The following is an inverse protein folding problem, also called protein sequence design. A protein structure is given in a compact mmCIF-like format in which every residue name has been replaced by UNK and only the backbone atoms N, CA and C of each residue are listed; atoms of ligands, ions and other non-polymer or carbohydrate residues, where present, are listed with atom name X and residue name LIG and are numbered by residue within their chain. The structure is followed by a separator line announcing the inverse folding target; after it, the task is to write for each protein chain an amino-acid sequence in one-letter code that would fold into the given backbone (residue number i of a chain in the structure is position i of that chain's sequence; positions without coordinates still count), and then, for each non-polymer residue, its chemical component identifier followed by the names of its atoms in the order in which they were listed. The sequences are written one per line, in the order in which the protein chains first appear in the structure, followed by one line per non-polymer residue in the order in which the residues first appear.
data_IF_875217093870
#
_entry.id   IF_875217093870
#
_cell.length_a   1.000
_cell.length_b   1.000
_cell.length_c   1.000
_cell.angle_alpha   90.00
_cell.angle_beta   90.00
_cell.angle_gamma   90.00
#
_symmetry.space_group_name_H-M   'P 1'
#
loop_
_entity.id
_entity.type
_entity.pdbx_description
1 polymer ?
#
# COMPACT_ATOMS: atom_id res chain seq x y z
N UNK A 1 -9.18 17.14 7.23
CA UNK A 1 -8.11 17.94 6.62
C UNK A 1 -7.62 16.29 6.08
N UNK A 2 -7.71 16.46 4.44
CA UNK A 2 -7.30 15.07 3.45
C UNK A 2 -5.64 14.85 3.67
N UNK A 3 -5.23 13.79 4.22
CA UNK A 3 -4.03 13.40 4.77
C UNK A 3 -3.36 12.78 3.16
N UNK A 4 -2.36 13.87 3.14
CA UNK A 4 -1.78 13.88 1.80
C UNK A 4 -0.50 12.67 1.76
N UNK A 5 -0.35 11.71 2.90
CA UNK A 5 0.12 10.25 2.68
C UNK A 5 -0.86 9.26 2.19
N UNK A 6 -2.01 9.17 2.23
CA UNK A 6 -3.42 8.44 2.14
C UNK A 6 -4.02 8.64 0.82
N UNK A 7 -3.44 9.91 -0.03
CA UNK A 7 -3.21 9.95 -1.30
C UNK A 7 -2.55 9.59 -2.31
N UNK A 8 -1.07 9.53 -1.72
CA UNK A 8 -0.29 9.10 -2.32
C UNK A 8 0.26 8.03 -2.39
N UNK A 9 -0.07 7.02 -1.29
CA UNK A 9 -0.40 5.58 -1.15
C UNK A 9 -1.66 4.87 -1.66
N UNK A 10 -2.49 5.54 -2.13
CA UNK A 10 -3.69 5.29 -3.12
C UNK A 10 -3.42 5.13 -4.92
N UNK A 11 -2.51 6.56 -5.15
CA UNK A 11 -1.99 6.33 -6.30
C UNK A 11 -1.14 5.12 -6.38
N UNK A 12 -0.29 4.99 -5.48
CA UNK A 12 0.67 3.76 -5.87
C UNK A 12 0.53 2.38 -5.75
N UNK A 13 -1.32 2.20 -5.44
CA UNK A 13 -2.24 1.11 -5.84
C UNK A 13 -2.52 0.95 -6.79
N UNK A 14 -2.77 2.25 -7.73
CA UNK A 14 -3.42 2.17 -9.10
C UNK A 14 -2.34 1.81 -9.85
N UNK A 15 -1.08 2.48 -9.64
CA UNK A 15 0.40 1.95 -10.56
C UNK A 15 0.95 0.27 -10.46
N UNK A 16 0.76 0.26 -8.82
CA UNK A 16 0.61 -1.24 -8.73
C UNK A 16 0.05 -2.00 -9.51
N UNK A 17 -1.41 -1.62 -9.58
CA UNK A 17 -2.10 -2.98 -10.44
C UNK A 17 -2.01 -2.68 -11.86
N UNK A 18 -2.05 -1.22 -12.40
CA UNK A 18 -1.39 -1.14 -13.66
C UNK A 18 -0.15 -2.36 -14.18
N UNK A 19 0.78 -1.88 -13.20
CA UNK A 19 2.36 -2.33 -13.47
C UNK A 19 2.08 -3.97 -13.68
N UNK A 20 1.10 -4.69 -12.58
CA UNK A 20 1.09 -6.56 -12.43
C UNK A 20 0.27 -6.55 -14.09
N UNK A 21 -0.48 -5.69 -14.25
CA UNK A 21 -1.28 -6.55 -15.91
C UNK A 21 -0.73 -6.47 -16.88
N UNK A 22 0.95 -5.46 -16.49
CA UNK A 22 1.46 -5.44 -17.94
C UNK A 22 2.42 -6.49 -18.18
N UNK A 23 2.81 -7.91 -16.50
CA UNK A 23 3.47 -8.69 -16.71
C UNK A 23 3.16 -9.89 -17.29
N UNK A 24 3.77 -10.68 -18.25
CA UNK A 24 3.17 -12.05 -18.73
C UNK A 24 3.19 -12.91 -17.75
N UNK A 25 1.90 -13.88 -17.47
CA UNK A 25 1.85 -14.81 -16.66
C UNK A 25 2.59 -16.15 -17.12
N UNK A 26 3.41 -15.72 -17.96
CA UNK A 26 3.75 -17.27 -18.98
C UNK A 26 4.92 -16.48 -20.38
N UNK A 27 5.50 -17.22 -20.08
CA UNK A 27 6.06 -17.76 -22.05
C UNK A 27 5.55 -18.53 -22.86
N UNK A 28 5.53 -17.73 -24.41
CA UNK A 28 4.94 -18.57 -25.51
C UNK A 28 5.30 -19.85 -25.00
N UNK A 29 4.34 -20.41 -25.57
CA UNK A 29 4.25 -22.40 -25.50
C UNK A 29 5.37 -22.88 -26.42
N UNK A 30 5.39 -21.90 -27.39
CA UNK A 30 6.23 -22.43 -28.51
C UNK A 30 7.65 -22.39 -28.38
N UNK A 31 7.89 -21.46 -27.08
CA UNK A 31 9.47 -21.34 -26.86
C UNK A 31 10.01 -22.29 -25.63
N UNK A 32 10.99 -23.01 -26.51
CA UNK A 32 11.84 -24.10 -25.36
C UNK A 32 12.69 -24.29 -25.24
N UNK A 33 13.64 -25.06 -24.28
CA UNK A 33 15.04 -25.33 -23.41
C UNK A 33 15.40 -24.06 -23.08
N UNK A 34 16.70 -23.67 -22.52
CA UNK A 34 17.02 -23.27 -21.23
C UNK A 34 16.70 -21.84 -21.36
N UNK A 35 16.87 -20.98 -22.06
CA UNK A 35 16.55 -19.81 -22.34
C UNK A 35 14.67 -19.55 -21.66
N UNK A 36 14.16 -20.05 -22.40
CA UNK A 36 12.60 -20.01 -22.11
C UNK A 36 12.38 -21.07 -20.25
N UNK A 37 13.19 -21.48 -20.13
CA UNK A 37 13.08 -21.60 -18.40
C UNK A 37 13.45 -20.56 -17.93
N UNK A 38 14.34 -20.17 -18.22
CA UNK A 38 14.89 -18.74 -18.06
C UNK A 38 14.04 -17.61 -17.72
N UNK A 39 13.90 -17.63 -18.64
CA UNK A 39 12.82 -16.11 -19.12
C UNK A 39 10.93 -16.67 -17.86
N UNK A 40 10.84 -17.83 -17.85
CA UNK A 40 9.63 -18.31 -16.82
C UNK A 40 10.09 -18.07 -15.47
N UNK A 41 11.46 -18.34 -14.98
CA UNK A 41 11.70 -18.48 -13.88
C UNK A 41 11.99 -16.71 -13.56
N UNK A 42 11.89 -15.62 -14.34
CA UNK A 42 12.36 -14.32 -14.07
C UNK A 42 11.28 -13.94 -14.28
N UNK A 43 9.49 -14.46 -14.33
CA UNK A 43 8.35 -14.07 -14.34
C UNK A 43 7.70 -14.43 -13.22
N UNK A 44 8.38 -15.65 -12.61
CA UNK A 44 8.50 -16.12 -11.68
C UNK A 44 8.84 -14.94 -10.26
N UNK A 45 9.99 -14.98 -10.44
CA UNK A 45 10.63 -13.85 -9.60
C UNK A 45 9.74 -12.18 -9.65
N UNK A 46 9.85 -12.12 -11.04
CA UNK A 46 8.95 -10.67 -11.34
C UNK A 46 7.17 -10.76 -10.18
N UNK A 47 6.83 -11.63 -10.66
CA UNK A 47 5.74 -11.70 -9.77
C UNK A 47 5.52 -11.95 -8.21
N UNK A 48 6.90 -12.76 -7.48
CA UNK A 48 6.82 -12.42 -5.57
C UNK A 48 7.46 -11.38 -5.36
N UNK A 49 8.28 -10.82 -6.54
CA UNK A 49 8.66 -9.42 -5.84
C UNK A 49 7.51 -8.25 -6.01
N UNK A 50 6.50 -8.37 -6.93
CA UNK A 50 5.59 -7.54 -7.08
C UNK A 50 4.21 -7.77 -6.05
N UNK A 51 3.85 -9.19 -5.39
CA UNK A 51 3.64 -9.70 -3.82
C UNK A 51 4.12 -9.05 -2.75
N UNK A 52 5.30 -8.71 -3.43
CA UNK A 52 5.85 -8.38 -1.90
C UNK A 52 5.84 -6.41 -2.04
N UNK A 53 5.47 -5.88 -3.24
CA UNK A 53 5.31 -4.54 -2.95
C UNK A 53 3.86 -4.37 -2.08
N UNK A 54 3.03 -4.90 -2.66
CA UNK A 54 1.80 -5.20 -2.48
C UNK A 54 1.58 -5.43 -0.92
N UNK A 55 1.95 -6.07 -0.25
CA UNK A 55 2.18 -6.46 1.44
C UNK A 55 2.69 -4.90 1.64
N UNK A 56 3.91 -4.49 1.38
CA UNK A 56 4.93 -3.27 1.91
C UNK A 56 3.60 -1.78 1.59
N UNK A 57 2.65 -1.89 0.68
CA UNK A 57 2.09 -1.20 0.46
C UNK A 57 0.62 -0.84 1.43
N UNK A 58 0.11 -2.05 1.31
CA UNK A 58 -1.10 -2.24 2.54
C UNK A 58 -0.34 -1.98 4.02
N UNK A 59 0.51 -2.23 4.51
CA UNK A 59 1.48 -2.11 5.79
C UNK A 59 1.86 -0.46 5.88
N UNK A 60 2.32 0.17 4.83
CA UNK A 60 2.22 1.94 4.97
C UNK A 60 0.28 2.29 4.69
N UNK A 61 -0.53 2.26 4.30
CA UNK A 61 -1.72 2.21 4.34
C UNK A 61 -1.93 2.28 5.83
N UNK A 62 -1.77 0.91 6.18
CA UNK A 62 -2.27 0.92 8.28
C UNK A 62 -1.63 1.57 8.47
N UNK A 63 -0.16 1.98 8.47
CA UNK A 63 0.52 3.14 9.68
C UNK A 63 0.25 4.65 9.20
N UNK A 64 -0.57 5.01 8.18
CA UNK A 64 -0.81 6.13 7.31
C UNK A 64 -2.26 6.45 8.07
N UNK A 65 -3.68 5.33 8.15
CA UNK A 65 -4.44 5.29 8.85
C UNK A 65 -4.35 5.63 10.02
N UNK A 66 -3.60 4.51 10.85
CA UNK A 66 -3.37 4.91 12.45
C UNK A 66 -2.61 6.29 12.60
N UNK A 67 -1.85 7.16 12.14
CA UNK A 67 -1.58 8.28 12.43
C UNK A 67 -2.25 9.30 12.17
N UNK A 68 -3.15 9.19 11.12
CA UNK A 68 -4.60 10.08 11.05
C UNK A 68 -5.34 10.07 12.09
N UNK A 69 -5.71 8.63 12.49
CA UNK A 69 -6.68 8.60 14.02
C UNK A 69 -6.42 9.30 15.24
N UNK A 70 -4.34 8.90 15.20
CA UNK A 70 -3.82 9.53 16.53
C UNK A 70 -3.70 11.24 16.51
N UNK A 71 -3.73 11.63 15.27
CA UNK A 71 -3.51 13.01 14.83
C UNK A 71 -4.78 13.64 15.18
N UNK A 72 -6.74 13.04 14.95
CA UNK A 72 -7.69 13.36 15.02
C UNK A 72 -8.14 13.11 16.74
N UNK A 73 -7.22 11.95 17.74
CA UNK A 73 -7.46 12.00 18.67
C UNK A 73 -6.84 13.15 19.94
N UNK A 74 -5.83 13.82 19.32
CA UNK A 74 -5.04 15.05 19.82
C UNK A 74 -5.26 16.15 19.64
N UNK A 75 -6.41 16.17 18.78
CA UNK A 75 -7.23 17.64 18.49
C UNK A 75 -8.74 17.48 19.70
N UNK A 76 -9.14 16.07 20.14
CA UNK A 76 -9.69 15.70 21.18
C UNK A 76 -9.28 16.82 22.48
N UNK A 77 -8.77 18.06 23.39
CA UNK A 77 -8.76 18.42 24.28
C UNK A 77 -10.19 18.12 25.26
N UNK A 78 -9.68 18.16 26.21
CA UNK A 78 -10.89 17.64 27.28
C UNK A 78 -10.92 19.40 28.35
N UNK A 79 -11.99 19.76 26.89
CA UNK A 79 -12.70 20.85 27.51
C UNK A 79 -13.96 20.71 28.12
N UNK A 80 -14.40 20.28 29.27
CA UNK A 80 -15.37 20.58 30.09
C UNK A 80 -15.35 20.03 31.83
N UNK A 81 -14.86 21.30 32.17
CA UNK A 81 -15.17 21.29 33.81
C UNK A 81 -15.34 22.44 34.33
N UNK A 82 -16.83 23.29 33.84
CA UNK A 82 -17.33 24.92 34.03
C UNK A 82 -17.66 24.20 35.56
N UNK A 83 -16.99 24.10 36.38
CA UNK A 83 -17.84 24.10 37.75
C UNK A 83 -17.55 25.63 38.52
N UNK A 84 -18.81 26.36 38.39
CA UNK A 84 -18.94 27.78 39.04
C UNK A 84 -19.07 27.01 40.24
N UNK A 85 -17.83 27.50 41.59
CA UNK A 85 -18.85 27.88 42.48
C UNK A 85 -18.59 28.98 43.46
N UNK A 86 -19.72 29.68 43.25
CA UNK A 86 -19.47 31.70 43.82
C UNK A 86 -19.94 31.62 45.28
N UNK A 87 -19.27 31.84 46.16
CA UNK A 87 -19.47 32.89 47.09
C UNK A 87 -18.24 32.86 47.77
#
# INVERSE_FOLDING_TARGET
MTSFPSSLLSLAEDDYDAGLALIPSDVPGSWVGSVAQACRLSLEEAATLVEGLRALLSAAQEAAATMDARAELADVEPGASQAGDGL
#
